data_IF_501296457950
#
_entry.id   IF_501296457950
#
_cell.length_a   1.000
_cell.length_b   1.000
_cell.length_c   1.000
_cell.angle_alpha   90.00
_cell.angle_beta   90.00
_cell.angle_gamma   90.00
#
_symmetry.space_group_name_H-M   'P 1'
#
loop_
_entity.id
_entity.type
_entity.pdbx_description
1 polymer ?
#
# COMPACT_ATOMS: atom_id res chain seq x y z
N UNK A 1 10.08 -14.32 -11.42
CA UNK A 1 9.21 -13.91 -10.15
C UNK A 1 7.74 -13.86 -10.95
N UNK A 2 6.59 -14.56 -10.22
CA UNK A 2 5.80 -14.25 -10.52
C UNK A 2 5.15 -12.71 -10.07
N UNK A 3 3.90 -12.17 -11.32
CA UNK A 3 3.39 -10.90 -10.87
C UNK A 3 2.54 -11.35 -9.51
N UNK A 4 3.03 -10.05 -8.76
CA UNK A 4 2.12 -10.18 -7.17
C UNK A 4 0.75 -10.44 -7.53
N UNK A 5 0.06 -9.68 -8.65
CA UNK A 5 -0.95 -9.61 -9.21
C UNK A 5 -1.23 -11.10 -9.49
N UNK A 6 -1.03 -11.85 -9.66
CA UNK A 6 -1.48 -13.20 -9.29
C UNK A 6 -1.83 -13.83 -7.79
N UNK A 7 -1.05 -13.89 -7.21
CA UNK A 7 -1.46 -13.91 -6.00
C UNK A 7 -2.61 -14.26 -5.53
N UNK A 8 -2.66 -12.24 -5.41
CA UNK A 8 -3.79 -11.79 -4.74
C UNK A 8 -4.86 -12.04 -5.58
N UNK A 9 -5.23 -12.49 -7.39
CA UNK A 9 -6.78 -13.47 -7.92
C UNK A 9 -6.22 -14.31 -7.38
N UNK A 10 -5.51 -15.26 -6.91
CA UNK A 10 -5.76 -16.72 -6.43
C UNK A 10 -6.76 -16.58 -5.13
N UNK A 11 -5.80 -16.14 -4.36
CA UNK A 11 -6.45 -15.82 -3.17
C UNK A 11 -7.74 -15.42 -2.92
N UNK A 12 -8.19 -14.15 -3.42
CA UNK A 12 -9.50 -13.69 -3.84
C UNK A 12 -10.78 -15.02 -4.23
N UNK A 13 -10.15 -15.99 -5.41
CA UNK A 13 -10.84 -16.64 -6.01
C UNK A 13 -11.19 -17.55 -5.23
N UNK A 14 -10.16 -18.31 -4.13
CA UNK A 14 -10.02 -19.03 -2.94
C UNK A 14 -10.93 -18.96 -2.05
N UNK A 15 -11.30 -17.72 -1.41
CA UNK A 15 -11.99 -17.27 -0.41
C UNK A 15 -13.44 -16.90 -0.80
N UNK A 16 -14.04 -16.78 -2.32
CA UNK A 16 -15.04 -16.89 -2.10
C UNK A 16 -15.39 -18.32 -3.11
N UNK A 17 -14.61 -18.87 -2.50
CA UNK A 17 -14.90 -20.56 -3.46
C UNK A 17 -15.08 -20.51 -5.12
N UNK A 18 -14.26 -19.76 -5.80
CA UNK A 18 -14.34 -19.53 -7.16
C UNK A 18 -12.98 -19.93 -7.73
N UNK A 19 -12.04 -20.29 -7.34
CA UNK A 19 -10.95 -21.60 -7.96
C UNK A 19 -11.64 -22.69 -9.11
N UNK A 20 -11.71 -22.23 -10.24
CA UNK A 20 -11.96 -23.03 -11.12
C UNK A 20 -10.64 -23.08 -12.17
N UNK A 21 -10.64 -24.27 -12.78
CA UNK A 21 -9.71 -24.50 -14.32
C UNK A 21 -9.49 -23.23 -15.11
N UNK A 22 -10.72 -22.96 -15.36
CA UNK A 22 -11.33 -21.92 -16.77
C UNK A 22 -11.80 -20.81 -16.26
N UNK A 23 -11.31 -19.61 -17.25
CA UNK A 23 -11.96 -18.49 -16.76
C UNK A 23 -13.29 -18.19 -17.06
N UNK A 24 -13.67 -18.64 -17.82
CA UNK A 24 -15.44 -19.07 -18.08
C UNK A 24 -15.60 -19.45 -16.83
N UNK A 25 -15.47 -20.66 -16.58
CA UNK A 25 -16.21 -21.16 -15.00
C UNK A 25 -15.80 -20.27 -13.42
N UNK A 26 -14.17 -19.61 -13.60
CA UNK A 26 -14.37 -18.53 -12.92
C UNK A 26 -15.24 -17.24 -12.73
N UNK A 27 -15.55 -16.46 -13.96
CA UNK A 27 -16.78 -16.01 -14.54
C UNK A 27 -18.02 -16.28 -13.74
N UNK A 28 -18.35 -17.58 -14.50
CA UNK A 28 -19.67 -18.05 -14.23
C UNK A 28 -19.80 -17.86 -12.73
N UNK A 29 -18.91 -18.66 -11.61
CA UNK A 29 -19.07 -18.88 -10.22
C UNK A 29 -19.12 -17.49 -9.87
N UNK A 30 -18.11 -16.56 -10.35
CA UNK A 30 -18.52 -14.88 -9.53
C UNK A 30 -20.00 -14.50 -9.94
N UNK A 31 -20.23 -14.04 -11.26
CA UNK A 31 -21.84 -14.00 -11.18
C UNK A 31 -22.50 -14.77 -10.20
N UNK A 32 -22.77 -16.46 -9.52
CA UNK A 32 -23.85 -16.68 -8.47
C UNK A 32 -23.76 -16.37 -7.25
N UNK A 33 -22.76 -15.43 -6.72
CA UNK A 33 -22.25 -15.03 -5.74
C UNK A 33 -23.03 -13.54 -5.52
N UNK A 34 -23.73 -13.88 -4.19
CA UNK A 34 -24.24 -12.67 -3.72
C UNK A 34 -23.55 -10.94 -3.62
N UNK A 35 -23.81 -9.58 -4.14
CA UNK A 35 -22.93 -9.32 -4.33
C UNK A 35 -22.51 -8.30 -2.62
N UNK A 36 -23.30 -8.28 -1.52
CA UNK A 36 -22.75 -8.05 -0.79
C UNK A 36 -22.05 -8.94 0.43
N UNK A 37 -21.91 -10.23 -0.20
CA UNK A 37 -21.16 -11.47 0.11
C UNK A 37 -19.32 -10.86 -0.47
N UNK A 38 -19.44 -10.52 -1.49
CA UNK A 38 -18.25 -10.38 -2.45
C UNK A 38 -17.64 -8.83 -1.72
N UNK A 39 -18.38 -8.13 -1.43
CA UNK A 39 -18.38 -6.75 -0.88
C UNK A 39 -17.49 -6.53 0.46
N UNK A 40 -18.25 -7.90 1.28
CA UNK A 40 -17.73 -8.09 2.49
C UNK A 40 -16.11 -8.67 2.44
N UNK A 41 -16.06 -9.53 1.87
CA UNK A 41 -14.47 -10.14 1.54
C UNK A 41 -13.88 -9.44 0.96
N UNK A 42 -13.96 -8.46 -0.01
CA UNK A 42 -12.72 -7.22 -0.23
C UNK A 42 -12.94 -6.51 0.67
N UNK A 43 -13.08 -6.26 1.43
CA UNK A 43 -13.68 -4.72 2.24
C UNK A 43 -13.25 -5.48 3.64
N UNK A 44 -13.08 -6.51 3.77
CA UNK A 44 -12.95 -6.95 5.47
C UNK A 44 -12.32 -8.22 5.34
N UNK A 45 -12.06 -9.47 4.28
CA UNK A 45 -11.67 -10.43 4.64
C UNK A 45 -10.21 -10.50 3.93
N UNK A 46 -10.22 -9.88 2.65
CA UNK A 46 -8.83 -10.05 2.14
C UNK A 46 -7.88 -8.68 2.31
N UNK A 47 -8.35 -8.13 3.83
CA UNK A 47 -7.53 -6.96 4.16
C UNK A 47 -6.33 -6.95 4.33
N UNK A 48 -5.58 -8.65 4.69
CA UNK A 48 -4.38 -8.62 5.46
C UNK A 48 -3.50 -8.32 4.35
N UNK A 49 -3.26 -7.91 3.51
CA UNK A 49 -1.97 -7.61 2.54
C UNK A 49 -1.69 -5.74 3.28
N UNK A 50 -2.68 -5.08 4.37
CA UNK A 50 -2.20 -3.66 4.56
C UNK A 50 -2.10 -2.86 3.54
N UNK A 51 -2.82 -3.25 2.24
CA UNK A 51 -2.32 -2.42 1.21
C UNK A 51 -3.56 -1.09 1.26
N UNK A 52 -2.56 -0.30 0.51
CA UNK A 52 -3.44 1.44 0.83
C UNK A 52 -3.87 1.48 -0.77
N UNK A 53 -3.02 0.41 -1.67
CA UNK A 53 -3.74 0.60 -3.09
C UNK A 53 -4.84 -0.18 -2.84
N UNK A 54 -6.24 0.46 -3.72
CA UNK A 54 -7.11 -0.81 -4.31
C UNK A 54 -7.22 -1.96 -4.23
N UNK A 55 -7.87 -3.05 -3.85
CA UNK A 55 -7.76 -4.07 -4.18
C UNK A 55 -7.51 -4.77 -5.40
N UNK A 56 -8.50 -4.27 -6.58
CA UNK A 56 -9.25 -4.16 -8.11
C UNK A 56 -8.31 -2.98 -8.45
N UNK A 57 -7.49 -2.76 -9.55
CA UNK A 57 -7.03 -1.59 -10.29
C UNK A 57 -6.88 -2.27 -11.49
N UNK A 58 -6.71 -0.58 -12.25
CA UNK A 58 -6.20 -0.92 -13.76
C UNK A 58 -5.19 -1.65 -14.07
N UNK A 59 -5.59 -2.81 -14.37
CA UNK A 59 -4.32 -4.27 -14.94
C UNK A 59 -3.75 -3.39 -16.83
N UNK A 60 -2.79 -3.98 -17.25
CA UNK A 60 -1.89 -3.38 -18.24
C UNK A 60 -2.38 -4.73 -19.50
N UNK A 61 -3.39 -4.62 -19.57
CA UNK A 61 -4.17 -5.77 -20.70
C UNK A 61 -4.00 -5.86 -21.80
N UNK A 62 -2.93 -5.05 -22.54
CA UNK A 62 -3.09 -5.17 -23.92
C UNK A 62 -3.47 -4.01 -25.41
N UNK A 63 -4.74 -4.28 -24.52
CA UNK A 63 -5.81 -3.57 -25.18
C UNK A 63 -6.48 -2.30 -24.73
N UNK A 64 -6.83 -2.05 -23.76
CA UNK A 64 -7.17 -0.58 -23.19
C UNK A 64 -5.96 0.25 -22.58
N UNK A 65 -5.10 -0.17 -21.71
CA UNK A 65 -3.76 0.16 -21.43
C UNK A 65 -3.24 -1.17 -22.40
N UNK A 66 -2.12 -0.54 -23.35
CA UNK A 66 -1.21 -1.42 -24.18
C UNK A 66 -0.17 -1.70 -23.80
N UNK A 67 -0.17 -0.34 -22.34
CA UNK A 67 1.42 -0.58 -21.83
C UNK A 67 1.42 -0.24 -20.86
N UNK A 68 2.44 0.03 -19.75
CA UNK A 68 2.43 1.25 -18.75
C UNK A 68 2.33 2.15 -18.57
N UNK A 69 1.48 2.82 -17.77
CA UNK A 69 0.89 4.44 -18.14
C UNK A 69 2.30 5.00 -17.67
N UNK A 70 3.51 5.16 -17.17
CA UNK A 70 4.42 5.51 -17.84
C UNK A 70 4.98 5.81 -18.90
N UNK A 71 5.14 4.54 -19.90
CA UNK A 71 5.69 4.55 -21.08
C UNK A 71 4.78 5.33 -22.11
N UNK A 72 3.52 4.94 -21.80
CA UNK A 72 2.72 5.75 -22.72
C UNK A 72 2.35 7.52 -22.36
N UNK A 73 2.73 7.91 -20.93
CA UNK A 73 2.70 9.37 -20.92
C UNK A 73 3.92 9.85 -21.52
N UNK A 74 4.78 9.40 -21.92
CA UNK A 74 6.00 9.52 -22.14
C UNK A 74 6.30 9.56 -23.90
N UNK A 75 5.66 8.71 -24.44
CA UNK A 75 5.68 7.66 -26.42
C UNK A 75 4.79 8.01 -26.83
N UNK A 76 3.61 7.87 -26.17
CA UNK A 76 2.52 7.50 -26.95
C UNK A 76 1.43 8.75 -27.42
N UNK A 77 1.07 8.88 -28.70
CA UNK A 77 0.76 10.20 -29.01
C UNK A 77 -0.44 10.68 -28.01
N UNK A 78 -1.03 11.90 -27.52
CA UNK A 78 -1.52 12.22 -26.58
C UNK A 78 -2.87 13.37 -27.18
N UNK A 79 -3.85 12.68 -27.07
CA UNK A 79 -5.20 13.82 -27.62
C UNK A 79 -5.37 15.29 -26.81
N UNK A 80 -4.34 15.75 -26.07
CA UNK A 80 -4.58 17.14 -25.28
C UNK A 80 -3.16 17.42 -25.54
N UNK A 81 -3.08 18.89 -25.57
CA UNK A 81 -2.41 20.11 -25.42
C UNK A 81 -2.33 20.61 -24.53
N UNK A 82 -2.98 20.76 -23.50
CA UNK A 82 -2.99 21.66 -22.24
C UNK A 82 -3.47 20.33 -21.27
N UNK A 83 -2.59 20.97 -19.90
CA UNK A 83 -3.71 19.97 -18.43
C UNK A 83 -3.37 21.37 -17.33
N UNK A 84 -4.04 21.07 -16.75
CA UNK A 84 -4.56 21.50 -15.18
C UNK A 84 -4.61 20.78 -14.52
N UNK A 85 -3.78 20.60 -13.39
CA UNK A 85 -3.43 19.62 -12.91
C UNK A 85 -3.13 20.35 -11.05
N UNK A 86 -3.04 19.61 -10.41
CA UNK A 86 -2.41 20.07 -8.53
C UNK A 86 -2.31 18.86 -7.66
N UNK A 87 -2.76 19.47 -6.59
CA UNK A 87 -2.74 18.44 -5.15
C UNK A 87 -3.13 19.17 -4.23
N UNK A 88 -3.40 18.86 -2.97
CA UNK A 88 -3.67 19.12 -1.34
C UNK A 88 -2.59 18.97 -0.54
N UNK A 89 -2.88 20.37 0.54
CA UNK A 89 -1.83 20.18 1.30
C UNK A 89 -1.55 19.07 2.16
N UNK A 90 -2.67 18.10 2.63
CA UNK A 90 -2.33 17.00 2.99
C UNK A 90 -2.97 15.69 2.47
N UNK A 91 -2.80 15.68 1.59
CA UNK A 91 -3.27 14.20 0.88
C UNK A 91 -3.31 13.10 1.50
N UNK A 92 -2.09 12.68 2.11
CA UNK A 92 -2.17 11.53 2.79
C UNK A 92 -2.57 11.05 4.39
N UNK A 93 -3.59 12.53 5.05
CA UNK A 93 -4.03 12.56 6.12
C UNK A 93 -4.97 11.50 6.29
N UNK A 94 -6.26 11.02 5.24
CA UNK A 94 -7.40 10.21 5.66
C UNK A 94 -6.69 8.82 6.03
N UNK A 95 -5.12 8.54 4.62
CA UNK A 95 -4.48 7.18 4.68
C UNK A 95 -3.87 6.87 5.57
N UNK A 96 -3.56 7.99 6.54
CA UNK A 96 -2.80 7.81 7.64
C UNK A 96 -3.67 7.68 8.61
N UNK A 97 -4.51 8.34 9.08
CA UNK A 97 -5.22 7.92 10.13
C UNK A 97 -6.08 6.87 9.72
N UNK A 98 -6.54 6.49 8.84
CA UNK A 98 -6.95 4.69 8.51
C UNK A 98 -6.40 3.73 8.70
N UNK A 99 -4.79 3.58 8.66
CA UNK A 99 -3.94 2.69 8.73
C UNK A 99 -3.80 2.77 10.27
N UNK A 100 -2.92 3.66 10.64
CA UNK A 100 -3.22 3.96 12.07
C UNK A 100 -4.20 3.08 13.15
N UNK A 101 -5.25 3.43 12.66
CA UNK A 101 -6.58 2.78 13.08
C UNK A 101 -6.40 1.08 13.15
N UNK A 102 -6.58 1.01 11.38
CA UNK A 102 -6.60 -0.67 11.04
C UNK A 102 -5.48 -1.50 12.02
N UNK A 103 -4.16 -0.79 12.31
CA UNK A 103 -3.16 -1.58 12.89
C UNK A 103 -3.31 -1.84 14.26
N UNK A 104 -4.22 -0.88 15.12
CA UNK A 104 -4.44 -1.11 15.88
C UNK A 104 -3.26 -0.28 16.78
N UNK A 105 -2.55 0.53 16.11
CA UNK A 105 -1.25 1.33 16.29
C UNK A 105 -1.20 2.67 17.00
N UNK A 106 -1.22 3.09 18.58
CA UNK A 106 -1.21 4.42 18.55
C UNK A 106 -0.15 5.06 18.19
N UNK A 107 0.10 6.33 17.52
CA UNK A 107 1.14 6.99 17.27
C UNK A 107 2.21 7.35 18.24
N UNK A 108 2.36 6.76 19.51
CA UNK A 108 2.82 7.71 20.30
C UNK A 108 3.97 7.04 20.67
N UNK A 109 4.48 6.06 20.00
CA UNK A 109 6.24 5.18 20.40
C UNK A 109 7.10 5.14 19.19
N UNK A 110 7.85 4.75 19.24
CA UNK A 110 9.13 4.65 17.86
C UNK A 110 8.90 3.49 17.72
N UNK A 111 8.75 2.33 18.57
CA UNK A 111 7.78 1.13 17.56
C UNK A 111 6.71 1.00 17.40
N UNK A 112 5.87 2.20 17.43
CA UNK A 112 5.15 2.21 16.52
C UNK A 112 4.99 2.68 14.88
N UNK A 113 6.05 3.43 14.82
CA UNK A 113 6.85 3.80 13.64
C UNK A 113 7.48 3.26 12.78
N UNK A 114 8.03 1.97 13.50
CA UNK A 114 8.77 1.24 12.94
C UNK A 114 7.91 0.27 12.44
N UNK A 115 6.72 -0.43 12.98
CA UNK A 115 5.97 -1.03 12.55
C UNK A 115 5.07 -0.72 11.62
N UNK A 116 4.69 0.81 11.46
CA UNK A 116 4.32 1.19 9.94
C UNK A 116 4.92 1.97 8.98
N UNK A 117 6.24 2.12 9.36
CA UNK A 117 6.85 1.82 8.22
C UNK A 117 7.98 0.41 7.66
N UNK A 118 7.68 -0.66 8.27
CA UNK A 118 7.70 -2.00 7.76
C UNK A 118 6.60 -2.70 7.02
N UNK A 119 5.28 -2.00 7.14
CA UNK A 119 4.11 -2.47 6.28
C UNK A 119 4.61 -1.42 4.61
N UNK A 120 4.83 0.00 5.01
CA UNK A 120 5.45 0.80 4.00
C UNK A 120 6.56 0.33 2.93
N UNK A 121 7.43 -0.47 3.62
CA UNK A 121 8.31 -1.12 2.48
C UNK A 121 7.91 -2.43 2.17
N UNK A 122 6.86 -3.42 2.24
CA UNK A 122 6.72 -4.13 1.43
C UNK A 122 6.15 -3.59 0.08
N UNK A 123 5.98 -2.18 -0.18
CA UNK A 123 5.70 -1.65 -1.46
C UNK A 123 7.36 -0.82 -2.23
N UNK A 124 8.47 -1.41 -1.51
CA UNK A 124 9.57 -0.61 -2.22
C UNK A 124 10.22 -1.64 -1.98
N UNK A 125 10.14 -2.73 -2.53
CA UNK A 125 11.10 -3.75 -2.41
C UNK A 125 12.30 -3.54 -3.25
N UNK A 126 13.44 -4.22 -2.65
CA UNK A 126 14.67 -4.11 -3.09
C UNK A 126 15.23 -2.64 -3.12
N UNK A 127 14.49 -1.86 -2.43
CA UNK A 127 15.32 -0.78 -1.44
C UNK A 127 15.91 -0.44 -0.32
N UNK A 128 17.27 -1.15 -0.59
CA UNK A 128 17.88 -1.28 0.75
C UNK A 128 18.40 0.16 1.61
N UNK A 129 17.95 0.33 2.90
CA UNK A 129 17.90 1.52 3.61
C UNK A 129 16.52 2.08 3.64
N UNK A 130 15.82 2.24 2.80
CA UNK A 130 14.75 2.92 2.32
C UNK A 130 13.68 3.33 3.80
N UNK A 131 13.91 2.96 4.93
CA UNK A 131 13.28 2.99 5.95
C UNK A 131 14.18 4.09 6.85
N UNK A 132 15.34 3.99 6.94
CA UNK A 132 16.31 5.49 7.65
C UNK A 132 16.06 6.42 6.75
N UNK A 133 16.19 6.30 5.29
CA UNK A 133 16.34 7.40 4.14
C UNK A 133 14.86 8.39 4.93
N UNK A 134 13.82 7.10 4.78
CA UNK A 134 12.21 8.08 5.16
C UNK A 134 12.25 8.75 5.94
N UNK A 135 12.77 8.01 7.15
CA UNK A 135 13.05 8.46 8.55
C UNK A 135 13.69 9.93 8.76
N UNK A 136 15.14 9.91 7.78
CA UNK A 136 15.70 11.22 7.86
C UNK A 136 14.56 12.15 6.90
N UNK A 137 13.85 12.54 6.33
CA UNK A 137 13.55 13.09 4.90
C UNK A 137 12.08 14.16 5.81
N UNK A 138 11.77 12.83 7.06
CA UNK A 138 10.04 12.96 7.32
C UNK A 138 9.87 13.27 8.82
N UNK A 139 10.89 12.65 9.77
CA UNK A 139 10.94 12.77 10.58
C UNK A 139 11.87 13.85 11.28
N UNK A 140 10.76 14.49 12.26
CA UNK A 140 11.91 16.01 12.59
C UNK A 140 13.33 15.73 13.67
N UNK A 141 14.23 16.38 13.88
CA UNK A 141 15.24 15.38 14.54
C UNK A 141 15.73 17.01 15.30
N UNK A 142 15.94 16.98 16.69
CA UNK A 142 15.88 15.25 17.22
C UNK A 142 14.46 14.89 17.65
N UNK A 143 13.74 13.45 17.34
CA UNK A 143 12.63 13.34 17.89
C UNK A 143 12.54 13.34 19.29
N UNK A 144 11.37 13.48 20.07
CA UNK A 144 10.95 13.81 21.10
C UNK A 144 9.57 13.11 21.36
N UNK A 145 9.38 11.88 22.18
CA UNK A 145 8.85 10.74 22.09
C UNK A 145 7.31 11.33 22.97
N UNK A 146 6.45 10.54 22.30
CA UNK A 146 5.42 10.85 23.42
C UNK A 146 4.04 11.86 22.69
N UNK A 147 4.78 12.67 21.49
CA UNK A 147 3.73 13.45 20.74
C UNK A 147 2.88 12.52 19.32
N UNK A 148 1.95 12.52 20.06
CA UNK A 148 1.17 11.70 19.26
C UNK A 148 1.20 12.41 17.57
N UNK A 149 0.46 13.41 17.68
CA UNK A 149 0.85 14.32 15.88
C UNK A 149 2.01 14.37 15.25
N UNK A 150 3.33 14.28 15.70
CA UNK A 150 4.43 14.18 15.17
C UNK A 150 4.46 12.95 14.03
N UNK A 151 4.26 11.60 14.94
CA UNK A 151 3.67 10.71 13.89
C UNK A 151 2.41 10.53 12.66
N UNK A 152 1.59 10.79 13.51
CA UNK A 152 0.27 11.01 12.39
C UNK A 152 0.98 12.12 10.92
N UNK A 153 1.13 12.92 11.53
CA UNK A 153 1.53 14.39 10.18
C UNK A 153 2.94 13.70 9.28
N UNK A 154 3.81 12.82 9.80
CA UNK A 154 4.83 12.49 9.28
C UNK A 154 4.53 11.57 8.38
N UNK A 155 3.67 9.98 8.63
CA UNK A 155 3.05 9.20 7.80
C UNK A 155 2.25 10.17 6.80
N UNK A 156 1.12 11.17 7.26
CA UNK A 156 0.58 11.87 6.68
C UNK A 156 1.49 12.00 5.11
N UNK A 157 2.28 12.98 5.62
CA UNK A 157 3.15 13.64 4.44
C UNK A 157 3.72 12.45 3.77
N UNK A 158 3.78 11.44 4.36
CA UNK A 158 4.96 10.20 3.63
C UNK A 158 3.85 9.76 2.53
N UNK A 159 2.89 9.26 3.20
CA UNK A 159 1.69 8.43 1.81
C UNK A 159 1.28 9.70 1.01
N UNK A 160 0.95 10.98 1.22
CA UNK A 160 0.33 11.95 0.01
C UNK A 160 1.76 12.28 -0.81
N UNK A 161 2.77 12.41 -0.58
CA UNK A 161 3.96 12.31 -1.03
C UNK A 161 3.91 11.06 -1.97
N UNK A 162 3.80 9.90 -1.68
CA UNK A 162 4.63 9.06 -2.56
C UNK A 162 3.32 8.41 -3.18
N UNK A 163 1.95 8.17 -2.70
CA UNK A 163 1.37 8.29 -3.72
C UNK A 163 0.44 9.28 -4.22
N UNK A 164 0.87 10.21 -4.23
CA UNK A 164 -0.11 11.50 -4.70
C UNK A 164 0.51 12.53 -5.54
N UNK A 165 1.82 13.06 -4.80
CA UNK A 165 1.84 14.69 -4.67
C UNK A 165 3.32 14.50 -5.65
N UNK A 166 4.23 13.19 -5.24
CA UNK A 166 5.38 13.08 -6.09
C UNK A 166 5.37 12.41 -7.88
N UNK A 167 4.18 11.43 -8.00
CA UNK A 167 3.59 11.02 -9.19
C UNK A 167 2.76 12.21 -9.78
N UNK A 168 2.18 12.85 -9.41
CA UNK A 168 1.69 14.35 -9.46
C UNK A 168 2.76 14.94 -10.52
N UNK A 169 3.92 15.57 -9.75
CA UNK A 169 4.90 16.23 -10.17
C UNK A 169 5.82 15.67 -11.89
N UNK A 170 5.75 14.20 -11.32
CA UNK A 170 6.84 13.12 -12.52
C UNK A 170 5.86 13.33 -13.94
N UNK A 171 4.20 13.34 -13.63
CA UNK A 171 3.56 13.32 -14.56
C UNK A 171 3.34 14.95 -15.37
N UNK A 172 3.73 15.84 -14.06
CA UNK A 172 4.14 17.11 -15.08
C UNK A 172 5.43 17.30 -16.15
N UNK A 173 6.22 17.20 -15.42
CA UNK A 173 7.50 17.15 -15.86
C UNK A 173 7.37 16.20 -17.44
N UNK A 174 6.83 15.16 -16.98
CA UNK A 174 6.80 14.39 -18.56
C UNK A 174 6.05 15.06 -19.65
N UNK A 175 4.91 15.78 -19.51
CA UNK A 175 3.94 16.76 -19.87
C UNK A 175 4.83 17.57 -20.59
N UNK A 176 5.36 18.42 -19.82
CA UNK A 176 6.08 19.51 -20.40
C UNK A 176 7.71 19.15 -21.13
N UNK A 177 8.03 18.18 -20.36
CA UNK A 177 9.16 17.71 -22.00
C UNK A 177 8.80 17.54 -22.79
N UNK A 178 7.45 16.86 -23.50
CA UNK A 178 6.68 16.67 -24.76
C UNK A 178 6.24 17.67 -25.14
N UNK A 179 6.67 19.16 -24.66
CA UNK A 179 6.35 20.50 -25.11
C UNK A 179 4.58 20.55 -24.60
N UNK A 180 3.86 19.90 -23.80
CA UNK A 180 2.57 20.13 -23.76
C UNK A 180 2.55 21.05 -22.49
N UNK A 181 1.32 22.25 -22.73
CA UNK A 181 1.33 23.34 -21.54
C UNK A 181 0.50 22.58 -20.05
N UNK A 182 1.27 22.74 -19.00
CA UNK A 182 0.46 22.46 -17.59
C UNK A 182 0.75 23.57 -17.17
N UNK A 183 -0.23 23.72 -16.22
CA UNK A 183 -0.22 24.06 -15.32
C UNK A 183 -0.95 23.88 -13.60
N UNK A 184 -0.11 24.18 -13.19
CA UNK A 184 -0.02 23.50 -11.61
C UNK A 184 -0.85 24.26 -10.63
N UNK A 185 -1.50 23.78 -9.76
CA UNK A 185 -1.56 24.39 -8.63
C UNK A 185 -1.88 23.56 -7.26
N UNK A 186 -1.38 23.96 -5.81
CA UNK A 186 -1.51 23.35 -4.87
C UNK A 186 -2.33 23.78 -3.97
N UNK A 187 -3.54 23.05 -3.54
CA UNK A 187 -4.88 23.82 -2.89
C UNK A 187 -4.29 23.49 -1.25
N UNK A 188 -4.80 24.79 -0.76
CA UNK A 188 -4.33 24.77 0.70
C UNK A 188 -4.67 25.73 1.78
N UNK A 189 -6.44 25.71 1.27
CA UNK A 189 -7.16 26.26 2.37
C UNK A 189 -8.29 25.49 2.37
N UNK A 190 -8.57 25.98 4.41
CA UNK A 190 -9.67 24.99 5.11
C UNK A 190 -10.60 26.12 5.45
N UNK A 191 -11.55 25.50 5.55
CA UNK A 191 -12.75 26.46 6.10
C UNK A 191 -13.03 27.03 7.61
N UNK A 192 -12.60 27.98 8.15
CA UNK A 192 -12.73 27.81 9.64
C UNK A 192 -13.67 27.26 10.30
N UNK A 193 -14.70 27.28 9.64
CA UNK A 193 -15.99 26.18 10.07
C UNK A 193 -15.56 24.80 9.95
N UNK A 194 -14.38 24.16 9.43
CA UNK A 194 -14.47 22.92 8.78
C UNK A 194 -14.37 22.11 10.35
N UNK A 195 -14.57 21.00 10.80
CA UNK A 195 -14.46 19.75 11.19
C UNK A 195 -13.40 19.16 11.50
N UNK A 196 -12.36 18.98 10.01
CA UNK A 196 -11.71 18.27 10.21
C UNK A 196 -10.34 19.15 10.49
N UNK A 197 -9.43 18.49 10.97
CA UNK A 197 -7.87 19.23 11.15
C UNK A 197 -7.24 19.42 10.32
N UNK A 198 -7.61 18.87 8.73
CA UNK A 198 -5.96 18.65 7.99
C UNK A 198 -7.10 19.02 6.59
N UNK A 199 -6.18 19.85 5.67
CA UNK A 199 -7.27 19.88 4.57
C UNK A 199 -6.95 18.50 3.71
N UNK A 200 -7.79 17.68 3.53
CA UNK A 200 -7.51 16.33 3.00
C UNK A 200 -7.82 16.05 1.36
N UNK A 201 -7.23 15.16 1.30
CA UNK A 201 -7.51 14.68 -0.44
C UNK A 201 -9.14 14.92 -0.48
N UNK A 202 -8.84 15.58 -1.77
CA UNK A 202 -9.94 15.87 -2.87
C UNK A 202 -11.26 16.94 -1.92
N UNK A 203 -10.81 17.24 -0.75
CA UNK A 203 -11.28 18.70 -0.04
C UNK A 203 -11.45 19.46 -0.95
N UNK A 204 -10.56 20.08 -1.95
CA UNK A 204 -11.01 20.90 -2.98
C UNK A 204 -12.05 20.83 -4.04
N UNK A 205 -12.42 19.54 -4.20
CA UNK A 205 -13.70 19.52 -5.28
C UNK A 205 -14.67 19.73 -4.86
N UNK A 206 -14.93 19.83 -3.20
CA UNK A 206 -16.39 20.43 -2.91
C UNK A 206 -16.38 21.77 -3.14
N UNK A 207 -14.97 23.25 -2.93
CA UNK A 207 -15.22 24.11 -3.58
C UNK A 207 -15.37 24.35 -5.32
N UNK A 208 -15.13 23.23 -5.77
CA UNK A 208 -14.93 23.18 -7.69
C UNK A 208 -16.16 23.27 -7.91
N UNK A 209 -16.60 22.09 -7.05
CA UNK A 209 -18.39 21.73 -8.04
C UNK A 209 -19.54 22.66 -7.42
N UNK A 210 -19.29 23.98 -6.46
CA UNK A 210 -19.97 25.32 -5.22
C UNK A 210 -20.63 24.82 -4.79
N UNK A 211 -19.87 23.91 -3.84
CA UNK A 211 -20.92 23.84 -2.61
C UNK A 211 -21.00 24.91 -1.63
N UNK A 212 -19.92 25.47 -1.46
CA UNK A 212 -20.18 26.88 -0.72
C UNK A 212 -21.47 27.65 -1.35
N UNK A 213 -21.27 27.50 -2.15
CA UNK A 213 -22.79 28.25 -2.99
C UNK A 213 -23.93 28.32 -3.06
N UNK A 214 -24.27 26.99 -3.00
CA UNK A 214 -25.75 26.07 -2.77
C UNK A 214 -25.57 25.61 -1.91
N UNK A 215 -24.85 25.76 -0.87
CA UNK A 215 -24.82 24.56 0.64
C UNK A 215 -24.95 23.15 0.51
N UNK A 216 -24.12 22.76 1.54
CA UNK A 216 -24.18 21.26 1.83
C UNK A 216 -24.90 20.25 2.81
N UNK A 217 -25.59 19.55 2.72
CA UNK A 217 -26.25 18.91 3.73
C UNK A 217 -25.23 18.77 5.16
N UNK A 218 -24.18 18.03 5.26
CA UNK A 218 -23.04 17.63 6.12
C UNK A 218 -21.92 19.21 6.61
N UNK A 219 -22.43 20.11 5.64
CA UNK A 219 -20.69 21.10 5.95
C UNK A 219 -21.88 22.34 5.78
N UNK A 220 -21.05 23.41 6.67
CA UNK A 220 -21.36 24.94 7.11
C UNK A 220 -20.19 25.70 6.44
N UNK A 221 -20.67 26.56 5.63
CA UNK A 221 -19.70 27.33 4.77
C UNK A 221 -19.93 28.71 5.01
N UNK A 222 -19.04 29.60 5.42
CA UNK A 222 -19.01 31.34 5.40
C UNK A 222 -18.74 31.95 4.10
N UNK A 223 -18.63 32.93 4.30
CA UNK A 223 -18.47 34.00 3.05
C UNK A 223 -17.23 33.81 2.56
N UNK A 224 -16.06 33.59 3.20
CA UNK A 224 -15.11 33.31 2.70
C UNK A 224 -14.57 31.96 1.67
N UNK A 225 -15.50 30.91 2.40
CA UNK A 225 -15.69 29.89 1.56
C UNK A 225 -16.56 30.02 0.38
N UNK A 226 -17.21 30.73 0.63
CA UNK A 226 -18.15 31.23 -0.97
C UNK A 226 -17.11 31.58 -2.04
N UNK A 227 -16.59 32.90 -1.23
CA UNK A 227 -15.26 33.44 -2.14
C UNK A 227 -13.73 32.48 -2.85
N UNK A 228 -13.95 31.74 -1.88
CA UNK A 228 -12.80 30.93 -2.83
C UNK A 228 -13.49 29.62 -3.39
N UNK A 229 -14.63 29.16 -3.03
CA UNK A 229 -15.55 28.29 -4.23
C UNK A 229 -15.23 29.44 -5.71
N UNK A 230 -15.79 30.86 -5.44
CA UNK A 230 -15.69 31.34 -6.78
C UNK A 230 -14.98 31.34 -7.64
N UNK A 231 -13.32 31.56 -6.74
CA UNK A 231 -11.94 31.57 -7.21
C UNK A 231 -11.67 30.51 -8.21
N UNK A 232 -11.99 28.99 -7.85
CA UNK A 232 -11.57 27.95 -7.92
C UNK A 232 -12.56 27.53 -9.02
N UNK A 233 -13.67 27.81 -9.18
CA UNK A 233 -14.72 27.63 -10.02
C UNK A 233 -14.27 28.53 -11.77
N UNK A 234 -13.83 30.06 -11.24
CA UNK A 234 -13.00 30.38 -12.19
C UNK A 234 -12.38 30.03 -13.07
N UNK A 235 -10.76 29.64 -12.23
CA UNK A 235 -9.88 29.17 -12.48
C UNK A 235 -10.01 27.73 -13.57
N UNK A 236 -10.83 27.38 -12.97
CA UNK A 236 -11.05 26.14 -14.02
C UNK A 236 -11.90 26.17 -15.31
N UNK A 237 -13.25 27.20 -15.20
CA UNK A 237 -14.34 27.41 -16.51
C UNK A 237 -13.33 28.58 -17.06
N UNK A 238 -12.47 29.79 -17.33
CA UNK A 238 -11.19 29.54 -17.81
C UNK A 238 -10.59 29.64 -18.50
N UNK A 239 -9.84 28.28 -17.75
CA UNK A 239 -9.34 27.16 -18.12
C UNK A 239 -9.74 26.21 -19.29
N UNK A 240 -11.10 25.50 -19.38
CA UNK A 240 -11.41 24.80 -19.91
C UNK A 240 -12.16 25.79 -21.16
N UNK A 241 -12.50 27.32 -21.36
CA UNK A 241 -12.70 27.93 -22.30
C UNK A 241 -11.33 28.51 -23.22
N UNK A 242 -10.60 28.56 -22.44
CA UNK A 242 -9.21 29.86 -22.99
C UNK A 242 -7.99 29.00 -22.97
N UNK A 243 -7.75 28.01 -22.52
CA UNK A 243 -6.91 27.14 -22.02
C UNK A 243 -5.66 27.42 -21.06
N UNK A 244 -6.16 29.04 -20.03
CA UNK A 244 -5.39 29.80 -19.23
C UNK A 244 -6.28 29.99 -18.45
N UNK A 245 -6.32 29.14 -16.95
CA UNK A 245 -6.37 29.17 -15.84
C UNK A 245 -6.39 30.68 -15.01
N UNK A 246 -7.10 31.50 -15.13
CA UNK A 246 -7.38 33.15 -14.68
C UNK A 246 -8.42 33.40 -13.71
N UNK A 247 -8.09 34.68 -13.19
CA UNK A 247 -9.05 34.75 -12.39
C UNK A 247 -9.38 36.76 -12.92
N UNK A 248 -8.97 36.76 -13.48
CA UNK A 248 -8.56 38.37 -14.85
C UNK A 248 -10.45 39.02 -14.52
N UNK A 249 -11.19 38.23 -14.54
CA UNK A 249 -12.72 38.96 -14.66
C UNK A 249 -13.02 39.26 -12.72
N UNK A 250 -12.51 38.73 -11.69
CA UNK A 250 -12.43 39.03 -10.22
C UNK A 250 -10.87 39.47 -9.96
N UNK A 251 -9.62 39.45 -10.27
CA UNK A 251 -9.11 40.21 -9.82
C UNK A 251 -7.52 40.14 -10.89
N UNK A 252 -6.85 40.73 -11.49
CA UNK A 252 -5.89 40.68 -12.51
C UNK A 252 -4.64 39.65 -12.15
N UNK A 253 -5.36 38.22 -12.37
CA UNK A 253 -4.41 37.29 -12.27
C UNK A 253 -4.62 36.00 -13.00
N UNK A 254 -3.53 35.33 -13.55
CA UNK A 254 -3.45 34.27 -13.88
C UNK A 254 -2.05 32.95 -13.87
N UNK A 255 -2.39 31.61 -13.94
CA UNK A 255 -1.56 30.78 -13.39
C UNK A 255 -0.40 30.61 -14.48
N UNK A 256 0.89 31.04 -14.08
CA UNK A 256 2.01 30.45 -15.32
C UNK A 256 2.00 29.31 -15.64
N UNK A 257 2.92 28.77 -16.52
CA UNK A 257 2.57 28.03 -17.20
C UNK A 257 3.91 27.04 -16.46
N UNK A 258 3.61 25.97 -16.08
CA UNK A 258 4.76 25.08 -15.29
C UNK A 258 6.29 24.84 -16.24
N UNK A 259 7.27 24.43 -15.88
CA UNK A 259 8.45 24.10 -16.39
C UNK A 259 9.07 24.22 -15.46
N UNK A 260 10.15 22.55 -15.84
CA UNK A 260 10.50 21.76 -15.55
C UNK A 260 12.17 22.55 -14.59
N UNK A 261 12.31 23.41 -15.51
CA UNK A 261 13.32 24.36 -14.70
C UNK A 261 13.35 24.94 -13.86
N UNK A 262 12.01 26.16 -14.06
CA UNK A 262 10.77 26.60 -12.81
C UNK A 262 9.99 26.55 -12.83
N UNK A 263 9.76 24.70 -11.38
CA UNK A 263 8.58 24.72 -11.43
C UNK A 263 7.18 25.26 -10.02
N UNK A 264 7.04 26.10 -11.05
CA UNK A 264 5.97 27.40 -10.74
C UNK A 264 4.85 26.78 -10.63
N UNK A 265 4.07 26.95 -9.50
CA UNK A 265 2.50 26.87 -9.37
C UNK A 265 2.23 27.50 -8.57
N UNK A 266 0.61 27.44 -8.87
CA UNK A 266 -0.40 28.28 -8.27
C UNK A 266 -0.47 28.00 -6.54
N UNK A 267 -0.37 28.47 -5.72
CA UNK A 267 -0.62 28.31 -3.77
C UNK A 267 -2.39 29.22 -3.80
N UNK A 268 -3.40 28.03 -3.43
CA UNK A 268 -4.28 28.38 -3.00
C UNK A 268 -4.55 28.55 -2.01
N UNK A 269 -4.67 29.41 -1.50
CA UNK A 269 -4.41 29.16 0.29
C UNK A 269 -5.55 30.37 1.05
N UNK A 270 -4.90 30.92 2.24
CA UNK A 270 -5.71 31.90 3.26
C UNK A 270 -3.88 33.00 2.85
N UNK A 271 -4.70 34.45 2.92
CA UNK A 271 -3.55 34.84 3.26
C UNK A 271 -3.42 35.37 5.13
N UNK A 272 -2.80 36.56 5.40
CA UNK A 272 -2.50 36.73 6.93
C UNK A 272 -3.67 37.04 7.71
N UNK A 273 -4.91 37.12 7.14
CA UNK A 273 -5.97 38.22 7.33
C UNK A 273 -7.10 36.39 7.36
N UNK A 274 -6.93 35.35 6.97
CA UNK A 274 -7.51 34.69 7.00
C UNK A 274 -8.55 34.56 5.61
N UNK A 275 -8.43 35.64 4.25
CA UNK A 275 -9.13 35.35 3.40
C UNK A 275 -8.41 34.70 2.43
N UNK A 276 -9.51 33.98 1.53
CA UNK A 276 -8.72 33.48 0.28
C UNK A 276 -8.17 34.35 -0.66
N UNK A 277 -6.62 33.86 -0.71
CA UNK A 277 -5.73 34.24 -1.20
C UNK A 277 -5.33 32.98 -2.39
N UNK A 278 -4.13 33.43 -3.76
CA UNK A 278 -4.14 32.78 -4.35
C UNK A 278 -2.85 33.87 -5.20
N UNK A 279 -1.86 33.14 -4.93
CA UNK A 279 -0.38 33.21 -5.15
C UNK A 279 0.20 32.19 -6.80
N UNK A 280 1.60 33.02 -6.99
CA UNK A 280 2.64 31.93 -7.79
C UNK A 280 3.57 31.43 -6.78
N UNK A 281 4.05 30.84 -6.43
CA UNK A 281 4.98 29.76 -5.74
C UNK A 281 5.80 29.19 -6.80
N UNK A 282 7.33 29.53 -6.19
CA UNK A 282 8.23 28.34 -7.03
C UNK A 282 9.12 27.88 -5.73
N UNK A 283 9.30 26.46 -6.60
CA UNK A 283 9.63 25.10 -5.39
C UNK A 283 8.67 24.13 -4.62
N UNK A 284 7.99 23.58 -5.28
CA UNK A 284 7.25 22.48 -4.86
C UNK A 284 7.44 21.98 -3.98
N UNK A 285 7.81 21.57 -2.74
CA UNK A 285 8.43 20.79 -1.90
C UNK A 285 10.02 19.93 -2.10
N UNK A 286 10.93 20.76 -2.70
CA UNK A 286 11.91 20.69 -3.48
C UNK A 286 12.39 19.53 -3.16
N UNK A 287 13.29 19.19 -1.59
CA UNK A 287 13.22 17.98 -1.28
C UNK A 287 13.38 16.81 -0.95
N UNK A 288 11.60 16.98 -0.63
CA UNK A 288 10.90 15.52 -1.00
C UNK A 288 10.51 14.98 -2.01
N UNK A 289 9.93 16.05 -3.04
CA UNK A 289 10.10 15.90 -4.51
C UNK A 289 11.54 15.30 -4.82
N UNK A 290 13.02 15.86 -5.06
CA UNK A 290 13.55 15.00 -5.17
C UNK A 290 14.04 13.79 -4.62
N UNK A 291 13.82 13.87 -3.26
CA UNK A 291 13.72 12.29 -2.81
C UNK A 291 13.05 11.29 -3.47
N UNK A 292 11.94 10.97 -4.15
CA UNK A 292 11.16 10.21 -4.48
C UNK A 292 11.07 10.09 -5.90
N UNK A 293 11.37 11.01 -6.56
CA UNK A 293 11.49 11.53 -8.27
C UNK A 293 12.79 10.99 -8.94
N UNK A 294 14.18 11.21 -7.97
CA UNK A 294 15.19 11.22 -8.72
C UNK A 294 15.85 9.77 -7.42
N UNK A 295 16.20 9.88 -6.49
CA UNK A 295 16.84 9.25 -5.40
C UNK A 295 16.37 7.92 -5.16
N UNK A 296 14.97 7.62 -4.66
CA UNK A 296 14.59 6.61 -4.60
C UNK A 296 14.90 5.93 -5.64
N UNK A 297 14.50 6.27 -6.98
CA UNK A 297 14.80 4.79 -8.08
C UNK A 297 16.01 5.27 -8.36
N UNK A 298 17.16 5.92 -7.81
CA UNK A 298 18.51 5.51 -8.44
C UNK A 298 18.75 4.20 -7.19
N UNK A 299 18.23 4.16 -5.98
CA UNK A 299 18.60 3.34 -4.97
C UNK A 299 17.93 2.42 -5.69
N UNK A 300 17.24 2.17 -5.77
CA UNK A 300 16.13 1.14 -6.43
C UNK A 300 16.89 0.29 -7.39
N UNK A 301 17.49 0.95 -8.78
CA UNK A 301 18.75 0.80 -9.82
C UNK A 301 19.62 -0.08 -9.38
N UNK A 302 20.77 0.91 -8.75
CA UNK A 302 21.61 0.52 -7.57
C UNK A 302 21.47 -0.99 -7.17
N UNK A 303 20.64 -0.98 -6.17
CA UNK A 303 20.21 -2.70 -5.49
C UNK A 303 19.79 -3.90 -6.51
N UNK A 304 19.29 -3.41 -7.66
CA UNK A 304 19.13 -4.18 -8.75
C UNK A 304 20.28 -4.75 -9.68
N UNK A 305 21.01 -3.73 -9.72
CA UNK A 305 22.38 -4.20 -10.23
C UNK A 305 23.21 -4.98 -9.26
N UNK A 306 23.48 -4.69 -8.00
CA UNK A 306 23.92 -5.47 -7.18
C UNK A 306 23.47 -7.08 -7.04
N UNK A 307 22.35 -6.64 -6.99
CA UNK A 307 21.77 -8.34 -6.93
C UNK A 307 21.76 -9.20 -7.97
N UNK A 308 22.00 -8.18 -9.06
CA UNK A 308 22.47 -9.12 -10.04
C UNK A 308 23.67 -9.22 -10.50
N UNK A 309 24.90 -8.67 -9.90
CA UNK A 309 26.40 -8.72 -10.06
C UNK A 309 26.22 -10.06 -8.91
N UNK A 310 25.82 -10.00 -7.93
CA UNK A 310 26.09 -11.41 -6.64
C UNK A 310 25.11 -12.76 -7.40
N UNK A 311 24.85 -12.78 -8.59
CA UNK A 311 24.25 -13.98 -9.37
C UNK A 311 25.35 -14.51 -10.39
N UNK A 312 26.06 -15.36 -9.46
CA UNK A 312 27.52 -16.45 -9.86
C UNK A 312 27.02 -16.88 -11.50
N UNK A 313 27.94 -16.59 -12.24
CA UNK A 313 28.41 -17.70 -13.33
C UNK A 313 27.44 -18.89 -13.63
N UNK A 314 27.27 -19.96 -12.35
CA UNK A 314 27.01 -20.65 -12.27
C UNK A 314 25.12 -21.44 -12.48
N UNK A 315 24.63 -20.34 -11.90
CA UNK A 315 23.13 -19.78 -11.37
C UNK A 315 22.50 -19.50 -12.56
N UNK A 316 23.48 -19.10 -13.79
CA UNK A 316 22.72 -18.87 -15.33
C UNK A 316 22.68 -19.99 -16.46
N UNK A 317 23.23 -21.22 -16.33
CA UNK A 317 23.34 -22.38 -17.16
C UNK A 317 22.61 -23.97 -16.06
N UNK A 318 21.87 -23.61 -15.23
CA UNK A 318 20.97 -24.77 -14.38
C UNK A 318 20.39 -25.62 -15.73
N UNK A 319 20.02 -26.28 -16.18
CA UNK A 319 18.61 -26.78 -16.74
C UNK A 319 17.46 -27.45 -15.34
N UNK A 320 16.38 -26.96 -15.53
CA UNK A 320 15.80 -26.84 -14.43
C UNK A 320 15.00 -27.92 -13.57
N UNK A 321 15.96 -29.13 -13.79
CA UNK A 321 15.66 -30.61 -13.26
C UNK A 321 17.02 -31.04 -12.96
N UNK A 322 17.47 -30.45 -11.61
CA UNK A 322 18.92 -30.93 -10.74
C UNK A 322 18.66 -30.51 -9.63
N UNK A 323 17.37 -30.76 -8.52
CA UNK A 323 16.81 -30.65 -7.19
C UNK A 323 18.45 -31.86 -6.59
N UNK A 324 19.22 -31.41 -6.11
CA UNK A 324 20.08 -32.16 -5.04
C UNK A 324 19.46 -32.13 -3.67
N UNK A 325 18.97 -33.30 -3.06
CA UNK A 325 18.63 -32.66 -1.65
C UNK A 325 19.44 -32.39 -0.32
N UNK A 326 18.98 -30.98 0.15
CA UNK A 326 19.90 -30.42 0.96
C UNK A 326 19.96 -31.32 2.27
N UNK A 327 20.98 -31.59 2.35
CA UNK A 327 21.49 -32.67 3.78
C UNK A 327 20.55 -32.15 5.21
N UNK A 328 19.71 -31.08 5.24
CA UNK A 328 18.89 -31.19 6.54
C UNK A 328 17.64 -32.00 6.09
N UNK A 329 17.21 -32.84 4.41
CA UNK A 329 16.17 -33.80 4.78
C UNK A 329 16.73 -35.07 5.39
N UNK A 330 18.09 -35.30 5.22
CA UNK A 330 18.65 -36.79 5.67
C UNK A 330 18.76 -36.65 7.29
N UNK A 331 18.91 -35.55 7.87
CA UNK A 331 18.90 -35.39 9.57
C UNK A 331 17.69 -35.71 9.61
N UNK A 332 16.55 -34.93 9.18
CA UNK A 332 15.01 -35.22 9.36
C UNK A 332 14.61 -36.24 9.36
N UNK A 333 14.98 -37.37 8.16
CA UNK A 333 13.99 -38.19 8.27
C UNK A 333 14.63 -39.21 9.14
N UNK A 334 16.18 -39.48 9.90
CA UNK A 334 16.63 -40.19 10.47
C UNK A 334 16.26 -40.01 12.01
N UNK A 335 16.03 -38.89 12.06
CA UNK A 335 15.26 -38.26 13.50
C UNK A 335 13.79 -39.40 13.27
N UNK A 336 12.74 -38.93 12.48
CA UNK A 336 11.50 -39.56 12.32
C UNK A 336 11.81 -40.89 12.40
N UNK A 337 12.79 -41.70 11.78
CA UNK A 337 13.16 -43.32 11.87
C UNK A 337 13.23 -43.88 13.65
N UNK A 338 14.46 -43.03 14.02
CA UNK A 338 14.57 -43.30 15.47
C UNK A 338 13.28 -42.57 16.27
N UNK A 339 12.76 -42.09 16.04
CA UNK A 339 11.97 -41.92 16.81
C UNK A 339 10.59 -42.94 16.99
N UNK A 340 10.21 -43.41 15.33
CA UNK A 340 9.30 -44.74 15.66
C UNK A 340 9.54 -45.59 15.87
N UNK A 341 11.03 -45.90 15.75
CA UNK A 341 12.10 -47.18 16.55
C UNK A 341 11.71 -47.43 17.80
N UNK A 342 11.82 -46.08 18.00
CA UNK A 342 11.43 -46.02 19.86
C UNK A 342 10.07 -46.49 20.28
N UNK A 343 8.81 -45.76 19.91
CA UNK A 343 7.69 -46.16 19.78
C UNK A 343 7.55 -47.73 19.89
N UNK A 344 7.71 -48.30 18.62
CA UNK A 344 7.54 -49.62 18.65
C UNK A 344 8.91 -50.79 19.49
N UNK A 345 9.51 -50.37 19.84
CA UNK A 345 10.35 -50.81 20.76
C UNK A 345 9.66 -50.61 22.77
N UNK A 346 9.11 -49.85 22.70
CA UNK A 346 8.09 -49.50 23.59
C UNK A 346 7.01 -50.37 23.72
N UNK A 347 5.93 -50.30 22.55
CA UNK A 347 5.10 -51.08 22.35
C UNK A 347 5.48 -52.40 22.58
N UNK A 348 6.41 -53.30 21.41
CA UNK A 348 6.96 -54.62 21.98
C UNK A 348 7.21 -54.91 23.32
N UNK A 349 8.31 -54.22 24.07
CA UNK A 349 8.38 -53.98 25.36
C UNK A 349 6.98 -54.43 26.40
N UNK A 350 5.93 -53.30 25.92
CA UNK A 350 4.89 -53.38 26.62
C UNK A 350 4.09 -54.76 26.87
N UNK A 351 3.87 -55.13 25.29
CA UNK A 351 3.35 -56.68 24.94
C UNK A 351 3.70 -57.52 25.91
N UNK A 352 5.48 -57.71 26.06
CA UNK A 352 5.96 -58.99 26.17
C UNK A 352 5.86 -58.65 28.00
N UNK A 353 6.26 -57.34 28.42
CA UNK A 353 5.66 -57.35 29.80
C UNK A 353 4.58 -58.09 30.13
N UNK A 354 3.83 -57.62 29.38
CA UNK A 354 1.83 -58.01 29.76
C UNK A 354 1.71 -59.89 30.00
N UNK A 355 1.96 -60.18 28.68
CA UNK A 355 2.46 -61.82 28.30
C UNK A 355 3.36 -62.61 29.39
N UNK A 356 4.42 -61.57 29.65
CA UNK A 356 5.33 -62.61 30.95
C UNK A 356 4.19 -62.27 32.13
N UNK A 357 3.54 -61.06 33.08
CA UNK A 357 2.67 -61.17 33.82
C UNK A 357 1.37 -62.17 33.59
N UNK A 358 0.83 -62.13 32.43
CA UNK A 358 0.04 -63.32 32.44
C UNK A 358 0.22 -64.54 32.85
N UNK A 359 1.32 -65.10 32.16
CA UNK A 359 2.32 -66.80 32.13
C UNK A 359 2.09 -66.22 33.96
N UNK A 360 2.85 -65.67 34.70
CA UNK A 360 2.88 -65.72 36.19
C UNK A 360 2.07 -65.35 37.15
N UNK A 361 1.01 -65.29 36.30
CA UNK A 361 -0.41 -65.54 36.91
C UNK A 361 -1.58 -66.65 37.10
N UNK A 362 -0.42 -67.36 35.10
CA UNK A 362 -1.70 -68.95 35.05
C UNK A 362 -1.06 -69.91 36.25
N UNK A 363 0.61 -69.68 36.31
CA UNK A 363 1.21 -70.32 37.19
C UNK A 363 0.69 -70.61 38.88
N UNK A 364 0.23 -68.90 39.31
CA UNK A 364 0.08 -69.29 40.34
C UNK A 364 -1.48 -69.41 40.48
N UNK A 365 -2.34 -69.51 39.82
CA UNK A 365 -3.64 -69.83 40.13
C UNK A 365 -3.70 -71.72 39.57
N UNK A 366 -2.76 -72.07 39.07
CA UNK A 366 -3.32 -74.08 38.83
C UNK A 366 -2.23 -74.63 39.95
N UNK A 367 -2.25 -74.21 41.50
CA UNK A 367 -1.49 -74.62 42.72
C UNK A 367 -2.57 -74.59 43.74
N UNK A 368 -4.15 -74.74 43.45
CA UNK A 368 -5.34 -74.46 44.43
C UNK A 368 -5.89 -75.42 43.89
N UNK A 369 -6.03 -76.80 44.04
CA UNK A 369 -7.62 -78.05 44.75
C UNK A 369 -6.93 -79.65 44.78
N UNK A 370 -6.83 -79.70 46.33
CA UNK A 370 -7.63 -80.99 46.87
C UNK A 370 -7.42 -81.89 46.35
N UNK A 371 -7.23 -83.12 47.24
CA UNK A 371 -7.30 -83.64 48.44
C UNK A 371 -6.74 -84.96 48.30
N UNK A 372 -6.82 -85.38 49.95
CA UNK A 372 -7.20 -86.76 50.99
C UNK A 372 -5.86 -87.59 50.78
N UNK A 373 -4.80 -87.78 52.09
CA UNK A 373 -5.14 -89.22 52.86
C UNK A 373 -4.67 -90.01 51.90
N UNK A 374 -3.94 -91.14 52.14
CA UNK A 374 -3.82 -92.73 53.17
C UNK A 374 -2.80 -93.78 53.57
N UNK A 375 -2.27 -93.90 54.31
CA UNK A 375 -1.71 -94.96 54.71
C UNK A 375 -0.26 -95.49 54.37
N UNK A 376 0.96 -95.85 55.81
CA UNK A 376 0.61 -96.42 56.09
C UNK A 376 1.42 -96.18 57.62
#
# INVERSE_FOLDING_TARGET
MGDKSDFYDELYLLSVHCAKNTTHNVKACLKSIDTEKLKKIILYELKWLSNISPSFTPVIDGYFLPDHPATMLQTYPLNAHQFFTGTTRDEGSSFAAYLLSDMDVKASSMKSLLKIMNCFCGYLPGVSGIVGSVLQHYLPWPYEAGNETVILQMFSELMGDYYITAPTQVNADTLQARNITVYFYHFSYMSELSHFSSILHGSELFYLIGAPLGGHANFRYDNRDRMMSRYLIRLWASFIKQGLPSLMSLKNFYIDRYTTEKPIYALITKNQRGEPHIEMNIRFKPKKMAFWNKIVPELRRRDLHFANYEKTPYERHLPRDSIEPDPAWGLMTACILLSISVVVLAVFYCRTRHLVKRLLRQSSVSSGTCMINHVN
#
